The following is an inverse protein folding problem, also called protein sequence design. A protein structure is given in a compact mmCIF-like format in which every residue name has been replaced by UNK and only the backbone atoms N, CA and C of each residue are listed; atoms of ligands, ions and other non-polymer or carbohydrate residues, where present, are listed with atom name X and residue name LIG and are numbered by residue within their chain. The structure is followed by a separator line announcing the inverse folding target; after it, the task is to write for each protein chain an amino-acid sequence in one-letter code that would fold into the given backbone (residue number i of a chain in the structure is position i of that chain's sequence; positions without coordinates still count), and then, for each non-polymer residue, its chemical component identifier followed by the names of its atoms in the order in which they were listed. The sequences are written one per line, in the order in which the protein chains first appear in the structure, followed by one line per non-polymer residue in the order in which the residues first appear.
data_IF_977718153727
#
_entry.id   IF_977718153727
#
_cell.length_a   1.000
_cell.length_b   1.000
_cell.length_c   1.000
_cell.angle_alpha   90.00
_cell.angle_beta   90.00
_cell.angle_gamma   90.00
#
_symmetry.space_group_name_H-M   'P 1'
#
loop_
_entity.id
_entity.type
_entity.pdbx_description
1 polymer ?
#
# COMPACT_ATOMS: atom_id res chain seq x y z
N UNK A 1 54.05 -23.59 18.59
CA UNK A 1 52.77 -23.41 19.20
C UNK A 1 51.98 -22.33 18.98
N UNK A 2 52.68 -20.79 18.94
CA UNK A 2 51.72 -19.79 18.66
C UNK A 2 51.92 -18.96 17.50
N UNK A 3 52.88 -18.95 16.70
CA UNK A 3 52.76 -18.98 15.34
C UNK A 3 51.30 -19.13 13.95
N UNK A 4 51.13 -20.73 14.49
CA UNK A 4 49.66 -20.95 13.74
C UNK A 4 48.41 -20.27 14.38
N UNK A 5 48.49 -20.12 15.41
CA UNK A 5 47.40 -19.45 15.86
C UNK A 5 47.19 -17.67 15.63
N UNK A 6 48.02 -17.44 15.62
CA UNK A 6 48.20 -16.04 14.89
C UNK A 6 47.81 -15.81 13.13
N UNK A 7 48.12 -16.89 12.90
CA UNK A 7 48.25 -16.74 11.23
C UNK A 7 46.58 -17.02 11.15
N UNK A 8 45.95 -17.89 11.93
CA UNK A 8 44.54 -18.02 12.07
C UNK A 8 43.63 -17.06 11.90
N UNK A 9 44.34 -16.30 13.35
CA UNK A 9 43.16 -15.12 14.02
C UNK A 9 43.31 -13.98 12.62
N UNK A 10 44.52 -13.58 12.22
CA UNK A 10 44.87 -12.92 11.43
C UNK A 10 43.74 -13.04 9.83
N UNK A 11 43.81 -14.02 9.20
CA UNK A 11 43.13 -14.38 8.32
C UNK A 11 41.63 -14.62 8.45
N UNK A 12 41.40 -14.92 9.73
CA UNK A 12 40.02 -14.54 10.16
C UNK A 12 39.45 -13.40 10.27
N UNK A 13 40.57 -12.36 10.68
CA UNK A 13 40.59 -10.74 10.76
C UNK A 13 40.24 -10.09 9.74
N UNK A 14 41.07 -10.53 8.61
CA UNK A 14 41.21 -10.07 7.22
C UNK A 14 40.02 -10.28 6.46
N UNK A 15 39.49 -11.88 6.47
CA UNK A 15 38.02 -12.38 5.98
C UNK A 15 36.76 -11.20 6.27
N UNK A 16 37.19 -10.90 7.78
CA UNK A 16 36.25 -9.88 7.84
C UNK A 16 35.87 -8.15 7.37
N UNK A 17 36.67 -7.97 7.30
CA UNK A 17 37.43 -7.12 6.50
C UNK A 17 37.57 -6.63 4.81
N UNK A 18 36.94 -7.66 4.60
CA UNK A 18 36.79 -7.82 2.83
C UNK A 18 35.66 -6.81 2.87
N UNK A 19 34.99 -5.87 1.93
CA UNK A 19 33.96 -5.42 1.95
C UNK A 19 33.18 -6.50 0.92
N UNK A 20 31.95 -6.04 1.18
CA UNK A 20 31.13 -7.04 0.69
C UNK A 20 30.68 -7.11 -0.69
N UNK A 21 30.96 -8.26 -1.64
CA UNK A 21 30.58 -7.98 -2.88
C UNK A 21 29.46 -7.10 -3.16
N UNK A 22 29.07 -6.17 -4.63
CA UNK A 22 28.27 -5.68 -4.97
C UNK A 22 26.86 -7.07 -5.07
N UNK A 23 26.87 -8.05 -5.48
CA UNK A 23 25.65 -9.04 -4.97
C UNK A 23 25.35 -9.35 -3.58
N UNK A 24 26.56 -9.21 -2.58
CA UNK A 24 25.94 -9.64 -1.12
C UNK A 24 25.36 -7.91 -0.93
N UNK A 25 26.25 -6.89 -1.33
CA UNK A 25 25.69 -5.73 -0.86
C UNK A 25 24.30 -5.53 -1.37
N UNK A 26 23.98 -6.03 -2.76
CA UNK A 26 22.37 -5.80 -3.13
C UNK A 26 21.16 -6.73 -2.47
N UNK A 27 21.71 -7.84 -2.06
CA UNK A 27 20.74 -8.75 -0.96
C UNK A 27 21.07 -8.23 0.26
N UNK A 28 21.53 -7.43 0.87
CA UNK A 28 21.46 -7.43 2.01
C UNK A 28 20.74 -6.35 2.20
N UNK A 29 20.81 -4.70 1.33
CA UNK A 29 20.45 -3.99 1.49
C UNK A 29 18.83 -4.13 0.66
N UNK A 30 18.45 -5.11 0.29
CA UNK A 30 16.94 -5.14 -0.20
C UNK A 30 16.44 -6.76 0.13
N UNK A 31 16.96 -7.04 1.42
CA UNK A 31 16.71 -8.54 2.06
C UNK A 31 15.19 -8.89 2.78
N UNK A 32 14.52 -7.67 2.65
CA UNK A 32 13.06 -7.62 3.06
C UNK A 32 12.40 -7.93 1.88
N UNK A 33 12.44 -6.98 0.77
CA UNK A 33 12.09 -7.38 -0.39
C UNK A 33 12.44 -8.68 -0.98
N UNK A 34 13.24 -9.20 -1.08
CA UNK A 34 13.70 -10.75 -1.35
C UNK A 34 12.88 -11.78 -0.57
N UNK A 35 13.19 -11.54 0.57
CA UNK A 35 12.26 -12.33 1.67
C UNK A 35 11.06 -12.10 0.92
N UNK A 36 10.23 -11.31 0.87
CA UNK A 36 8.65 -11.41 0.34
C UNK A 36 8.61 -12.12 -1.01
N UNK A 37 9.46 -11.24 -1.62
CA UNK A 37 9.21 -12.26 -3.06
C UNK A 37 9.63 -13.66 -3.24
N UNK A 38 10.27 -14.67 -2.13
CA UNK A 38 10.42 -15.60 -2.03
C UNK A 38 9.29 -16.72 -1.59
N UNK A 39 8.77 -15.91 -0.58
CA UNK A 39 7.33 -16.12 -0.13
C UNK A 39 6.28 -16.09 -1.12
N UNK A 40 6.27 -15.28 -1.65
CA UNK A 40 5.57 -15.35 -3.03
C UNK A 40 5.95 -16.48 -4.11
N UNK A 41 7.07 -16.54 -4.52
CA UNK A 41 7.32 -17.74 -5.20
C UNK A 41 6.46 -19.25 -4.20
N UNK A 42 7.15 -18.88 -3.01
CA UNK A 42 6.76 -20.85 -2.44
C UNK A 42 4.94 -20.32 -2.47
N UNK A 43 4.74 -19.50 -2.57
CA UNK A 43 3.32 -19.69 -2.12
C UNK A 43 2.97 -19.88 -3.77
N UNK A 44 2.88 -19.27 -4.94
CA UNK A 44 2.62 -19.60 -6.07
C UNK A 44 2.57 -21.21 -6.58
N UNK A 45 3.96 -21.73 -6.04
CA UNK A 45 4.37 -23.16 -6.55
C UNK A 45 3.53 -23.99 -5.44
N UNK A 46 2.81 -23.64 -4.17
CA UNK A 46 2.08 -24.30 -3.21
C UNK A 46 0.32 -24.06 -4.41
N UNK A 47 0.28 -22.88 -4.63
CA UNK A 47 -1.05 -22.72 -5.38
C UNK A 47 -1.37 -23.33 -6.68
N UNK A 48 -0.07 -23.65 -7.31
CA UNK A 48 -0.01 -24.53 -8.99
C UNK A 48 -0.17 -25.73 -8.60
N UNK A 49 0.29 -26.10 -7.84
CA UNK A 49 0.55 -27.64 -7.61
C UNK A 49 -1.47 -28.01 -6.57
N UNK A 50 -1.79 -27.34 -5.44
CA UNK A 50 -2.66 -27.54 -4.99
C UNK A 50 -4.20 -27.58 -6.28
N UNK A 51 -4.30 -26.43 -7.27
CA UNK A 51 -5.03 -26.31 -7.59
C UNK A 51 -4.60 -25.79 -9.33
N UNK A 52 -4.05 -26.80 -10.28
CA UNK A 52 -3.38 -25.95 -11.33
C UNK A 52 -4.66 -25.97 -12.52
N UNK A 53 -6.06 -26.29 -12.44
CA UNK A 53 -6.75 -25.78 -12.88
C UNK A 53 -7.61 -24.28 -13.29
N UNK A 54 -6.90 -23.91 -11.81
CA UNK A 54 -7.49 -22.10 -11.74
C UNK A 54 -5.69 -21.87 -11.97
N UNK A 55 -5.18 -21.77 -11.55
CA UNK A 55 -3.63 -21.26 -11.36
C UNK A 55 -2.67 -21.30 -12.62
N UNK A 56 -3.13 -22.08 -13.61
CA UNK A 56 -2.63 -22.68 -15.17
C UNK A 56 -3.52 -21.87 -15.21
N UNK A 57 -4.31 -21.27 -15.20
CA UNK A 57 -5.51 -20.38 -16.55
C UNK A 57 -5.05 -18.76 -16.40
N UNK A 58 -4.99 -18.30 -17.57
CA UNK A 58 -4.56 -16.73 -17.44
C UNK A 58 -6.15 -16.18 -16.91
N UNK A 59 -7.54 -16.38 -17.30
CA UNK A 59 -8.24 -15.57 -16.56
C UNK A 59 -8.04 -15.51 -14.91
N UNK A 60 -7.26 -15.75 -14.22
CA UNK A 60 -7.15 -16.01 -12.29
C UNK A 60 -6.03 -14.78 -12.35
N UNK A 61 -4.61 -14.48 -13.71
CA UNK A 61 -3.96 -13.57 -13.78
C UNK A 61 -4.48 -12.51 -13.91
N UNK A 62 -5.91 -12.27 -14.80
CA UNK A 62 -6.03 -11.27 -15.57
C UNK A 62 -7.03 -10.36 -14.75
N UNK A 63 -7.96 -11.50 -13.47
CA UNK A 63 -8.71 -10.54 -12.36
C UNK A 63 -7.67 -9.84 -11.80
N UNK A 64 -6.47 -10.60 -11.15
CA UNK A 64 -5.81 -9.76 -10.69
C UNK A 64 -5.41 -8.65 -11.09
N UNK A 65 -4.44 -8.64 -12.55
CA UNK A 65 -3.84 -7.48 -12.63
C UNK A 65 -5.53 -6.64 -13.04
N UNK A 66 -6.34 -6.41 -13.49
CA UNK A 66 -7.97 -5.66 -13.11
C UNK A 66 -7.80 -5.23 -11.97
N UNK A 67 -7.90 -5.59 -10.87
CA UNK A 67 -8.15 -5.03 -9.80
C UNK A 67 -6.53 -4.65 -8.45
N UNK A 68 -5.12 -5.25 -8.59
CA UNK A 68 -4.28 -5.08 -8.10
C UNK A 68 -3.76 -3.81 -8.21
N UNK A 69 -4.27 -2.81 -9.22
CA UNK A 69 -3.89 -1.28 -9.13
C UNK A 69 -4.36 -0.13 -7.67
N UNK A 70 -5.81 -0.95 -7.80
CA UNK A 70 -6.22 -0.41 -6.82
C UNK A 70 -5.84 -0.76 -5.15
N UNK A 71 -5.19 -1.62 -5.22
CA UNK A 71 -4.70 -2.03 -3.82
C UNK A 71 -3.30 -1.51 -3.77
N UNK A 72 -2.58 -1.23 -5.05
CA UNK A 72 -1.12 -0.10 -5.41
C UNK A 72 -1.37 0.95 -5.00
N UNK A 73 -2.34 1.72 -5.47
CA UNK A 73 -2.84 3.07 -5.08
C UNK A 73 -3.17 3.36 -3.10
N UNK A 74 -3.34 1.99 -2.68
CA UNK A 74 -3.32 2.50 -1.40
C UNK A 74 -2.09 2.04 -0.33
N UNK A 75 -1.70 0.91 -0.69
CA UNK A 75 -0.40 0.29 -0.22
C UNK A 75 0.92 1.43 -0.40
N UNK A 76 0.85 1.54 -1.34
CA UNK A 76 2.13 2.35 -1.42
C UNK A 76 2.74 3.71 -0.55
N UNK A 77 1.08 4.42 -0.48
CA UNK A 77 1.65 5.52 0.56
C UNK A 77 1.09 5.17 1.78
N UNK A 78 0.57 3.94 2.24
CA UNK A 78 0.77 3.27 3.35
C UNK A 78 1.80 3.02 3.62
N UNK A 79 2.80 2.79 2.87
CA UNK A 79 3.98 2.79 3.38
C UNK A 79 4.92 4.12 3.94
N UNK A 80 4.27 5.18 3.41
CA UNK A 80 5.20 6.67 3.46
C UNK A 80 4.60 6.76 5.36
N UNK A 81 3.22 6.53 5.24
CA UNK A 81 2.44 7.25 6.71
C UNK A 81 3.26 6.05 7.78
N UNK A 82 3.27 4.81 7.35
CA UNK A 82 4.03 3.81 8.42
C UNK A 82 5.35 3.76 8.75
N UNK A 83 6.20 4.21 7.61
CA UNK A 83 7.58 4.53 8.01
C UNK A 83 7.92 5.78 8.77
N UNK A 84 6.49 7.02 8.39
CA UNK A 84 6.79 7.90 9.29
C UNK A 84 6.55 7.68 10.88
N UNK A 85 6.24 6.46 11.03
CA UNK A 85 5.52 6.48 12.96
C UNK A 85 3.93 6.57 12.69
N UNK A 86 2.95 6.38 12.12
CA UNK A 86 1.80 6.69 12.11
C UNK A 86 1.04 5.30 11.13
N UNK A 87 -0.28 5.51 11.45
CA UNK A 87 -1.11 4.28 10.91
C UNK A 87 -2.14 5.33 10.48
N UNK A 88 -2.43 5.05 9.47
CA UNK A 88 -3.94 5.63 8.67
C UNK A 88 -5.05 4.74 8.64
N UNK A 89 -6.07 4.44 9.11
CA UNK A 89 -7.40 3.88 9.50
C UNK A 89 -8.13 4.57 8.76
N UNK A 90 -8.13 5.77 8.30
CA UNK A 90 -9.62 6.60 7.67
C UNK A 90 -9.08 6.37 6.02
N UNK A 91 -8.28 5.66 5.74
CA UNK A 91 -8.06 5.82 4.12
C UNK A 91 -9.42 5.10 3.05
N UNK A 92 -10.06 3.61 4.20
CA UNK A 92 -11.10 3.41 3.45
C UNK A 92 -11.97 4.82 2.72
N UNK A 93 -12.53 5.22 4.02
CA UNK A 93 -13.51 6.13 3.49
C UNK A 93 -12.91 7.47 2.95
N UNK A 94 -12.24 8.04 3.23
CA UNK A 94 -11.16 8.57 1.93
C UNK A 94 -11.42 8.58 0.39
N UNK A 95 -11.16 6.57 0.17
CA UNK A 95 -11.54 6.57 -0.59
C UNK A 95 -12.56 6.90 -1.08
N UNK A 96 -14.07 6.08 -0.57
CA UNK A 96 -15.05 5.95 -0.25
C UNK A 96 -15.74 7.89 -1.03
N UNK A 97 -15.02 8.40 0.01
CA UNK A 97 -15.47 9.74 -0.43
C UNK A 97 -15.24 10.58 -1.38
N UNK A 98 -13.82 10.27 -1.73
CA UNK A 98 -13.29 11.16 -3.14
C UNK A 98 -13.81 10.92 -4.25
N UNK A 99 -14.17 9.13 -4.18
CA UNK A 99 -14.53 8.12 -5.68
C UNK A 99 -16.14 8.97 -5.83
N UNK A 100 -17.40 9.42 -4.69
CA UNK A 100 -18.42 9.87 -4.53
C UNK A 100 -18.62 10.64 -5.42
N UNK A 101 -17.34 11.63 -4.72
CA UNK A 101 -17.04 13.50 -5.45
C UNK A 101 -17.11 13.01 -6.87
N UNK A 102 -16.09 12.38 -7.41
CA UNK A 102 -16.07 11.72 -8.70
C UNK A 102 -17.18 11.78 -9.30
N UNK A 103 -17.68 10.71 -8.67
CA UNK A 103 -18.59 9.72 -9.59
C UNK A 103 -20.53 11.08 -9.66
N UNK A 104 -20.20 12.35 -8.68
CA UNK A 104 -21.72 12.96 -8.80
C UNK A 104 -20.47 14.03 -10.19
N UNK A 105 -19.72 14.42 -10.10
CA UNK A 105 -19.18 15.18 -11.12
C UNK A 105 -19.50 14.93 -12.45
N UNK A 106 -19.28 13.69 -12.71
CA UNK A 106 -19.33 12.52 -14.15
C UNK A 106 -20.84 12.98 -14.11
N UNK A 107 -21.88 12.31 -13.17
CA UNK A 107 -23.05 12.50 -13.77
C UNK A 107 -23.27 13.91 -13.88
N UNK A 108 -22.71 14.84 -13.43
CA UNK A 108 -23.62 16.60 -13.53
C UNK A 108 -23.07 16.71 -15.13
N UNK A 109 -22.32 15.92 -16.15
CA UNK A 109 -21.32 15.92 -17.40
C UNK A 109 -20.40 16.93 -17.44
N UNK A 110 -19.76 17.11 -16.15
CA UNK A 110 -18.48 17.60 -16.29
C UNK A 110 -17.22 16.54 -16.33
N UNK A 111 -16.14 17.19 -17.49
CA UNK A 111 -15.02 16.18 -17.76
C UNK A 111 -14.51 15.73 -16.99
N UNK A 112 -14.57 14.40 -17.45
CA UNK A 112 -13.88 13.25 -16.74
C UNK A 112 -12.34 13.15 -16.29
N UNK A 113 -11.60 14.15 -16.86
CA UNK A 113 -10.12 15.01 -16.51
C UNK A 113 -10.48 15.75 -15.59
N UNK A 114 -11.08 16.53 -15.35
CA UNK A 114 -11.67 17.76 -14.45
C UNK A 114 -11.90 17.01 -13.11
N UNK A 115 -12.90 16.28 -13.43
CA UNK A 115 -13.41 15.16 -12.30
C UNK A 115 -12.59 14.17 -11.45
N UNK A 116 -11.72 14.06 -12.20
CA UNK A 116 -10.31 13.07 -11.61
C UNK A 116 -9.86 13.83 -10.87
N UNK A 117 -9.04 15.17 -11.25
CA UNK A 117 -8.17 15.83 -11.00
C UNK A 117 -9.37 16.34 -9.36
N UNK A 118 -10.74 17.33 -9.40
CA UNK A 118 -11.30 17.56 -8.52
C UNK A 118 -11.08 16.26 -7.10
N UNK A 119 -11.41 14.65 -7.87
CA UNK A 119 -11.73 13.84 -6.78
C UNK A 119 -10.17 13.49 -5.95
N UNK A 120 -9.01 13.56 -6.36
CA UNK A 120 -7.92 13.63 -6.19
C UNK A 120 -7.36 14.73 -5.13
N UNK A 121 -7.73 16.08 -5.52
CA UNK A 121 -7.77 17.55 -4.41
C UNK A 121 -8.56 17.24 -2.90
N UNK A 122 -9.81 16.66 -3.33
CA UNK A 122 -10.15 16.44 -2.44
C UNK A 122 -9.86 15.10 -1.01
N UNK A 123 -9.31 13.79 -1.85
CA UNK A 123 -8.79 13.54 -1.20
C UNK A 123 -7.43 13.58 -0.31
N UNK A 124 -6.49 14.62 -1.41
CA UNK A 124 -5.74 15.12 -0.60
C UNK A 124 -6.17 16.03 0.75
N UNK A 125 -7.36 16.78 0.63
CA UNK A 125 -7.75 17.80 1.38
C UNK A 125 -8.20 17.16 2.52
N UNK A 126 -9.00 15.82 2.51
CA UNK A 126 -9.44 14.68 3.54
C UNK A 126 -7.97 14.29 3.87
N UNK A 127 -6.42 14.21 3.58
CA UNK A 127 -5.60 13.66 4.59
C UNK A 127 -5.16 14.52 5.06
N UNK A 128 -4.98 15.61 4.92
CA UNK A 128 -4.63 16.81 5.33
C UNK A 128 -5.15 17.23 6.51
N UNK A 129 -7.09 17.14 6.75
CA UNK A 129 -7.42 16.95 7.89
C UNK A 129 -7.34 16.06 8.54
N UNK A 130 -6.99 14.71 8.17
CA UNK A 130 -6.76 13.73 8.98
C UNK A 130 -5.40 13.97 9.43
N UNK A 131 -4.44 14.48 8.72
CA UNK A 131 -3.17 14.81 9.56
C UNK A 131 -2.90 15.89 9.78
N UNK A 132 -3.82 17.06 10.26
CA UNK A 132 -3.84 18.17 10.83
C UNK A 132 -4.14 17.37 12.20
N UNK A 133 -5.43 16.61 12.31
CA UNK A 133 -5.87 16.32 13.63
C UNK A 133 -4.92 15.28 14.23
N UNK A 134 -3.96 14.89 13.53
CA UNK A 134 -2.50 14.08 14.48
C UNK A 134 -1.63 14.53 14.89
N UNK A 135 -1.54 15.61 13.91
CA UNK A 135 -0.09 16.58 14.32
C UNK A 135 -0.58 17.97 14.80
N UNK A 136 -1.54 18.41 14.99
CA UNK A 136 -1.56 19.82 15.29
C UNK A 136 -2.71 19.52 16.59
N UNK A 137 -3.80 18.69 16.62
CA UNK A 137 -4.31 17.98 17.56
C UNK A 137 -3.80 17.19 18.68
N UNK A 138 -2.71 16.82 18.17
CA UNK A 138 -1.57 16.29 18.93
C UNK A 138 -2.39 14.35 19.58
N UNK A 139 -3.48 14.14 18.72
CA UNK A 139 -4.12 12.81 18.81
C UNK A 139 -3.36 11.86 18.47
N UNK A 140 -3.29 10.69 18.75
CA UNK A 140 -2.83 9.27 18.73
C UNK A 140 -3.67 9.22 17.08
N UNK A 141 -2.37 8.71 16.10
CA UNK A 141 -2.85 8.51 14.63
C UNK A 141 -4.05 7.14 14.66
N UNK A 142 -4.20 6.45 15.40
CA UNK A 142 -5.03 5.22 15.01
C UNK A 142 -6.24 5.80 15.86
N UNK A 143 -6.25 6.39 17.05
CA UNK A 143 -7.67 6.92 17.27
C UNK A 143 -8.38 8.05 16.55
N UNK A 144 -7.57 8.80 15.99
CA UNK A 144 -8.18 10.40 15.08
C UNK A 144 -8.20 9.34 13.78
N UNK A 145 -7.63 8.64 13.33
CA UNK A 145 -7.94 8.09 11.57
C UNK A 145 -9.17 7.51 11.79
N UNK A 146 -9.09 6.73 12.88
CA UNK A 146 -10.47 5.47 13.25
C UNK A 146 -11.24 6.55 13.23
N UNK A 147 -11.55 7.61 14.29
CA UNK A 147 -12.91 8.30 14.57
C UNK A 147 -13.01 9.35 12.90
N UNK A 148 -11.84 9.54 12.15
CA UNK A 148 -12.32 10.00 11.01
C UNK A 148 -13.23 9.00 10.24
N UNK A 149 -12.53 8.02 9.80
CA UNK A 149 -13.11 7.18 9.01
C UNK A 149 -14.56 6.65 9.44
N UNK A 150 -15.32 6.47 10.60
CA UNK A 150 -16.67 6.79 10.72
C UNK A 150 -16.97 7.79 10.62
N UNK A 151 -16.38 8.99 10.38
CA UNK A 151 -17.24 10.05 10.24
C UNK A 151 -17.27 10.47 8.98
N UNK A 152 -16.45 10.23 8.35
CA UNK A 152 -16.43 10.13 7.11
C UNK A 152 -17.42 9.18 6.23
N UNK A 153 -17.46 7.76 6.80
CA UNK A 153 -18.65 7.06 6.35
C UNK A 153 -19.95 7.50 6.87
N UNK A 154 -20.17 7.99 7.89
CA UNK A 154 -21.54 8.45 8.49
C UNK A 154 -22.00 9.56 7.49
N UNK A 155 -21.08 10.50 7.33
CA UNK A 155 -21.42 11.48 6.41
C UNK A 155 -21.74 11.03 5.21
N UNK A 156 -21.26 10.22 4.42
CA UNK A 156 -21.90 9.41 3.24
C UNK A 156 -23.07 9.14 3.23
N UNK A 157 -23.35 8.14 4.33
CA UNK A 157 -24.55 7.44 4.23
C UNK A 157 -25.46 8.63 4.59
N UNK A 158 -25.46 9.73 5.55
CA UNK A 158 -26.20 10.66 5.43
C UNK A 158 -26.96 11.63 4.14
N UNK A 159 -26.07 11.65 3.78
CA UNK A 159 -25.62 12.42 2.15
C UNK A 159 -26.61 11.91 1.47
N UNK A 160 -26.01 10.50 1.11
CA UNK A 160 -26.63 9.14 -0.01
C UNK A 160 -27.93 8.46 0.53
N UNK A 161 -27.59 8.86 1.69
CA UNK A 161 -29.14 7.80 2.10
C UNK A 161 -28.89 6.24 1.77
N UNK A 162 -27.37 5.98 1.68
CA UNK A 162 -27.16 4.66 1.29
C UNK A 162 -27.42 4.35 -0.23
N UNK A 163 -27.55 5.27 -0.74
CA UNK A 163 -27.81 4.69 -2.58
C UNK A 163 -26.48 4.60 -3.35
N UNK A 164 -26.91 4.10 -4.26
CA UNK A 164 -25.32 3.59 -5.08
C UNK A 164 -25.42 4.83 -6.09
N UNK A 165 -24.65 4.85 -6.69
CA UNK A 165 -24.49 6.18 -8.11
C UNK A 165 -23.97 5.00 -9.12
N UNK A 166 -24.81 4.84 -10.14
CA UNK A 166 -23.92 3.79 -11.47
C UNK A 166 -23.52 5.14 -12.54
N UNK A 167 -22.66 5.03 -13.25
CA UNK A 167 -22.06 5.85 -14.27
C UNK A 167 -22.37 5.36 -15.74
N UNK A 168 -23.32 5.44 -16.22
CA UNK A 168 -23.60 4.16 -17.47
C UNK A 168 -22.95 4.80 -18.69
N UNK A 169 -22.81 5.96 -18.80
CA UNK A 169 -21.87 7.00 -20.05
C UNK A 169 -20.52 7.14 -19.79
N UNK A 170 -19.91 6.09 -18.43
CA UNK A 170 -18.41 6.51 -18.53
C UNK A 170 -17.60 5.92 -19.29
N UNK A 171 -17.94 4.85 -20.06
CA UNK A 171 -17.28 3.97 -21.31
C UNK A 171 -16.87 4.59 -22.07
N UNK A 172 -18.28 5.53 -22.98
CA UNK A 172 -17.87 6.17 -24.00
C UNK A 172 -17.05 7.12 -23.70
N UNK A 173 -16.61 7.69 -22.60
CA UNK A 173 -15.68 8.59 -22.41
C UNK A 173 -14.59 8.74 -22.85
N UNK A 174 -13.47 9.64 -23.37
CA UNK A 174 -12.34 9.46 -23.66
C UNK A 174 -11.40 9.10 -23.01
N UNK A 175 -11.31 9.24 -21.70
CA UNK A 175 -10.47 9.19 -20.25
C UNK A 175 -10.30 7.56 -20.01
N UNK A 176 -11.82 6.81 -20.16
CA UNK A 176 -12.27 5.57 -19.53
C UNK A 176 -11.13 4.51 -20.34
N UNK A 177 -10.57 4.46 -21.79
CA UNK A 177 -9.88 3.64 -22.51
C UNK A 177 -8.34 3.77 -22.18
N UNK A 178 -8.00 5.38 -21.76
CA UNK A 178 -6.75 5.75 -21.37
C UNK A 178 -6.41 4.77 -19.82
N UNK A 179 -7.54 4.60 -19.07
CA UNK A 179 -7.42 4.76 -17.66
C UNK A 179 -7.51 3.10 -17.28
N UNK A 180 -8.78 2.68 -18.03
CA UNK A 180 -9.40 1.24 -17.34
C UNK A 180 -9.57 0.35 -18.47
N UNK A 181 -9.00 0.48 -19.85
CA UNK A 181 -9.26 -0.10 -21.31
C UNK A 181 -8.43 -1.22 -21.39
N UNK A 182 -8.26 -2.23 -22.05
CA UNK A 182 -7.65 -2.87 -22.73
C UNK A 182 -6.73 -2.81 -24.20
N UNK A 183 -5.10 -3.13 -23.83
CA UNK A 183 -4.15 -2.94 -24.68
C UNK A 183 -4.03 -4.68 -25.29
N UNK A 184 -4.48 -5.29 -26.07
CA UNK A 184 -4.52 -6.47 -27.08
C UNK A 184 -4.72 -7.24 -25.70
N UNK A 185 -5.67 -7.56 -25.10
CA UNK A 185 -6.33 -8.23 -23.98
C UNK A 185 -5.14 -7.99 -22.33
N UNK A 186 -4.20 -6.91 -22.65
CA UNK A 186 -3.94 -6.65 -21.14
C UNK A 186 -4.61 -5.26 -20.73
N UNK A 187 -5.04 -5.56 -19.07
CA UNK A 187 -5.61 -4.29 -18.57
C UNK A 187 -4.70 -3.36 -18.75
N UNK A 188 -5.02 -1.85 -19.06
CA UNK A 188 -4.32 -0.55 -19.06
C UNK A 188 -3.76 -0.26 -17.48
N UNK A 189 -4.97 -0.27 -16.31
CA UNK A 189 -4.79 -0.37 -15.27
C UNK A 189 -3.64 -0.37 -14.50
N UNK A 190 -2.94 -1.55 -14.95
CA UNK A 190 -1.89 -2.21 -14.13
C UNK A 190 -0.43 -1.34 -14.46
N UNK A 191 -0.58 -0.69 -15.80
CA UNK A 191 0.24 0.31 -16.40
C UNK A 191 0.54 1.46 -15.46
N UNK A 192 -1.31 1.63 -14.74
CA UNK A 192 -0.92 3.35 -13.91
C UNK A 192 -0.51 2.88 -12.41
N UNK A 193 -0.85 1.29 -12.08
CA UNK A 193 -0.36 0.87 -10.81
C UNK A 193 0.65 1.04 -10.55
N UNK A 194 1.71 -0.02 -11.96
CA UNK A 194 3.40 -0.34 -12.37
C UNK A 194 3.84 1.56 -11.68
N UNK A 195 3.66 2.61 -12.98
CA UNK A 195 3.82 3.78 -12.69
C UNK A 195 3.66 4.29 -11.57
N UNK A 196 2.96 4.11 -10.56
CA UNK A 196 3.03 5.03 -9.54
C UNK A 196 3.89 4.41 -8.31
N UNK A 197 3.59 2.53 -8.36
CA UNK A 197 5.10 2.13 -7.46
C UNK A 197 6.51 2.15 -8.19
N UNK A 198 6.62 2.45 -9.47
CA UNK A 198 8.09 3.23 -10.11
C UNK A 198 8.20 4.75 -9.40
N UNK A 199 7.43 5.68 -9.12
CA UNK A 199 7.56 7.10 -9.05
C UNK A 199 7.72 7.14 -7.65
N UNK A 200 6.24 6.44 -6.87
CA UNK A 200 6.93 6.22 -5.16
C UNK A 200 7.76 5.96 -4.52
N UNK A 201 8.26 4.89 -5.44
CA UNK A 201 9.81 3.81 -5.10
C UNK A 201 11.05 5.30 -5.49
N UNK A 202 10.42 6.14 -6.34
CA UNK A 202 12.09 6.87 -6.70
C UNK A 202 11.73 7.99 -5.25
N UNK A 203 10.42 8.62 -5.06
CA UNK A 203 10.37 9.46 -4.51
C UNK A 203 10.94 8.74 -2.99
N UNK A 204 10.78 7.58 -2.46
CA UNK A 204 10.75 7.27 -1.15
C UNK A 204 12.63 6.70 -1.00
N UNK A 205 12.92 6.52 -2.07
CA UNK A 205 14.17 5.78 -1.93
C UNK A 205 15.83 7.30 -2.57
N UNK A 206 15.13 7.95 -3.31
CA UNK A 206 15.85 9.07 -4.05
C UNK A 206 15.21 10.71 -3.58
N UNK A 207 14.63 11.24 -3.46
CA UNK A 207 14.07 11.98 -3.06
C UNK A 207 14.52 12.55 -1.50
N UNK A 208 14.53 13.65 -1.33
CA UNK A 208 14.51 14.10 0.19
C UNK A 208 13.10 14.09 0.96
N UNK A 209 12.15 14.13 0.50
CA UNK A 209 10.98 13.61 1.56
C UNK A 209 11.43 12.15 1.87
N UNK A 210 11.28 11.12 1.11
CA UNK A 210 11.38 10.45 1.49
C UNK A 210 12.70 9.75 2.32
N UNK A 211 13.84 10.57 2.67
CA UNK A 211 14.74 10.51 2.89
C UNK A 211 14.51 11.06 4.41
N UNK A 212 13.44 12.54 4.94
CA UNK A 212 12.88 12.99 5.78
C UNK A 212 11.83 12.13 6.27
N UNK A 213 10.80 11.44 5.83
CA UNK A 213 10.32 10.09 6.68
C UNK A 213 10.87 9.45 7.11
N UNK A 214 11.92 8.81 6.28
CA UNK A 214 12.61 7.61 7.18
C UNK A 214 13.72 8.53 8.66
N UNK A 215 14.26 9.57 8.75
CA UNK A 215 14.74 9.92 9.44
C UNK A 215 13.59 10.28 11.12
N UNK A 216 12.25 10.74 10.55
CA UNK A 216 11.16 11.45 11.34
C UNK A 216 10.89 9.85 12.25
N UNK A 217 10.65 8.77 11.17
CA UNK A 217 10.07 7.81 11.81
C UNK A 217 11.24 6.62 12.55
N UNK A 218 12.35 7.62 12.59
CA UNK A 218 13.60 6.40 13.32
C UNK A 218 13.72 7.20 14.95
N UNK A 219 13.69 8.07 14.54
CA UNK A 219 13.73 8.92 15.79
C UNK A 219 13.44 10.88 15.62
N UNK A 220 11.79 10.94 16.02
CA UNK A 220 11.33 12.37 15.54
C UNK A 220 12.42 13.54 16.05
N UNK A 221 12.68 13.42 17.45
CA UNK A 221 13.58 13.96 18.02
C UNK A 221 14.91 14.65 17.66
N UNK A 222 15.61 13.58 17.01
CA UNK A 222 16.85 13.92 16.26
C UNK A 222 16.94 14.35 15.07
N UNK A 223 15.30 14.34 14.64
CA UNK A 223 15.29 14.37 13.17
C UNK A 223 15.16 16.44 13.05
N UNK A 224 13.98 16.27 14.55
CA UNK A 224 13.96 17.98 14.69
C UNK A 224 15.28 18.88 15.19
N UNK A 225 16.65 18.28 16.00
CA UNK A 225 17.67 18.72 15.52
C UNK A 225 18.66 18.75 14.33
N UNK A 226 18.66 18.19 13.73
CA UNK A 226 18.98 18.61 12.38
C UNK A 226 18.22 19.01 11.24
N UNK A 227 16.81 20.06 12.01
CA UNK A 227 16.27 21.12 11.40
C UNK A 227 15.63 20.21 10.60
N UNK A 228 14.92 19.17 10.76
CA UNK A 228 13.87 18.52 9.64
C UNK A 228 12.74 18.87 10.97
N UNK A 229 11.43 19.48 9.87
CA UNK A 229 10.22 19.83 10.42
C UNK A 229 9.49 18.26 10.86
N UNK A 230 9.02 18.03 11.89
CA UNK A 230 8.48 16.46 12.06
C UNK A 230 7.31 16.92 11.41
N UNK A 231 6.39 17.66 11.85
CA UNK A 231 4.71 18.26 11.75
C UNK A 231 4.56 18.27 10.29
N UNK A 232 5.67 19.09 9.22
CA UNK A 232 5.12 19.13 7.82
C UNK A 232 5.66 18.00 6.63
N UNK A 233 6.57 16.76 7.82
CA UNK A 233 6.84 15.45 7.23
C UNK A 233 5.37 14.50 7.28
N UNK A 234 5.17 14.28 8.61
CA UNK A 234 4.01 13.50 8.88
C UNK A 234 2.39 14.26 8.19
N UNK A 235 2.48 15.41 8.30
CA UNK A 235 1.50 15.51 6.91
C UNK A 235 1.27 15.48 5.81
N UNK A 236 2.47 15.79 5.40
CA UNK A 236 2.57 15.33 3.74
C UNK A 236 2.52 13.63 3.37
N UNK A 237 2.72 12.93 4.62
CA UNK A 237 2.63 11.37 4.47
C UNK A 237 1.00 11.14 4.48
N UNK A 238 0.38 12.16 5.25
CA UNK A 238 -1.11 12.03 5.26
C UNK A 238 -1.93 12.47 4.07
N UNK A 239 -1.11 13.35 3.68
CA UNK A 239 -1.91 14.26 2.63
C UNK A 239 -1.42 13.43 0.91
N UNK A 240 -0.24 12.55 1.13
CA UNK A 240 0.01 11.33 0.00
C UNK A 240 -0.95 10.37 0.34
N UNK A 241 -1.27 9.92 1.17
CA UNK A 241 -2.37 8.83 1.43
C UNK A 241 -3.80 9.17 1.10
N UNK A 242 -3.93 10.67 1.42
CA UNK A 242 -5.92 11.08 0.63
C UNK A 242 -5.43 11.26 -1.13
N UNK A 243 -4.19 11.19 -1.38
CA UNK A 243 -3.98 11.23 -3.37
C UNK A 243 -4.26 9.57 -3.17
N UNK A 244 -3.56 8.90 -2.63
CA UNK A 244 -3.62 7.35 -2.96
C UNK A 244 -5.07 6.74 -3.23
N UNK A 245 -5.54 7.15 -1.59
CA UNK A 245 -7.36 6.77 -1.22
C UNK A 245 -8.31 7.40 -2.80
N UNK A 246 -7.89 8.63 -3.08
CA UNK A 246 -8.68 8.92 -4.31
C UNK A 246 -8.33 8.08 -5.48
N UNK A 247 -7.50 8.13 -6.10
CA UNK A 247 -6.93 7.34 -7.23
C UNK A 247 -7.52 5.84 -7.03
N UNK A 248 -7.21 5.04 -5.75
CA UNK A 248 -7.93 3.85 -5.42
C UNK A 248 -9.79 3.56 -5.86
N UNK A 249 -10.05 4.71 -4.97
CA UNK A 249 -11.40 5.16 -5.35
C UNK A 249 -11.90 5.41 -6.62
N UNK A 250 -11.17 6.15 -7.46
CA UNK A 250 -11.73 6.52 -8.56
C UNK A 250 -11.56 5.25 -9.54
N UNK A 251 -10.56 4.53 -9.31
CA UNK A 251 -9.98 3.26 -10.02
C UNK A 251 -11.09 1.91 -9.51
N UNK A 252 -11.50 1.88 -8.62
CA UNK A 252 -12.60 0.96 -8.09
C UNK A 252 -13.84 1.47 -8.88
N UNK A 253 -14.53 2.69 -9.15
CA UNK A 253 -15.97 2.97 -9.65
C UNK A 253 -15.41 3.15 -10.96
N UNK A 254 -14.17 3.17 -11.84
CA UNK A 254 -14.25 2.82 -13.12
C UNK A 254 -13.88 1.38 -13.65
N UNK A 255 -13.85 0.49 -12.60
CA UNK A 255 -13.96 -0.85 -13.18
C UNK A 255 -15.54 -1.31 -12.66
N UNK A 256 -16.26 -0.83 -11.58
CA UNK A 256 -16.85 -1.69 -11.32
C UNK A 256 -18.48 -0.93 -11.90
N UNK A 257 -17.95 0.28 -12.64
CA UNK A 257 -19.25 1.03 -13.11
C UNK A 257 -20.64 2.04 -12.83
N UNK A 258 -19.91 1.52 -10.76
CA UNK A 258 -20.79 2.02 -9.84
C UNK A 258 -20.36 2.32 -8.68
N UNK A 259 -20.31 3.70 -7.78
CA UNK A 259 -19.95 3.62 -7.09
C UNK A 259 -21.22 3.36 -5.85
N UNK A 260 -20.77 2.57 -4.85
CA UNK A 260 -21.62 2.22 -3.64
C UNK A 260 -20.95 3.29 -2.15
N UNK A 261 -21.64 3.38 -0.87
CA UNK A 261 -21.08 3.79 -0.08
C UNK A 261 -20.56 3.21 0.83
N UNK A 262 -20.38 2.01 0.36
CA UNK A 262 -19.54 1.06 1.05
C UNK A 262 -17.95 1.27 0.33
N UNK A 263 -17.65 1.70 -0.53
CA UNK A 263 -16.64 2.07 -1.47
C UNK A 263 -15.20 1.82 -0.52
N UNK A 264 -13.96 1.28 -0.66
CA UNK A 264 -13.49 1.35 0.27
C UNK A 264 -12.91 0.17 1.65
N UNK A 265 -14.07 -0.14 1.93
CA UNK A 265 -14.30 -0.77 3.21
C UNK A 265 -13.65 -2.50 3.01
N UNK A 266 -13.34 -2.86 1.68
CA UNK A 266 -12.78 -4.52 1.95
C UNK A 266 -11.19 -4.09 1.94
N UNK A 267 -10.45 -2.79 2.07
CA UNK A 267 -9.28 -2.49 1.28
C UNK A 267 -8.39 -2.35 3.00
N UNK A 268 -9.38 -1.98 4.21
CA UNK A 268 -8.63 -2.15 5.57
C UNK A 268 -7.16 -2.98 6.09
N UNK A 269 -7.89 -4.00 5.87
CA UNK A 269 -7.23 -5.43 6.21
C UNK A 269 -6.26 -5.56 5.37
N UNK A 270 -6.74 -5.58 4.14
CA UNK A 270 -5.81 -6.03 2.74
C UNK A 270 -4.37 -5.04 2.81
N UNK A 271 -4.89 -4.06 3.12
CA UNK A 271 -3.68 -2.85 2.47
C UNK A 271 -2.90 -3.15 3.80
N UNK A 272 -2.95 -2.93 5.01
CA UNK A 272 -2.09 -3.13 6.34
C UNK A 272 -1.39 -4.48 5.37
N UNK A 273 -2.14 -5.61 5.41
CA UNK A 273 -1.48 -7.06 5.33
C UNK A 273 -0.23 -7.24 4.45
N UNK A 274 -0.45 -6.43 3.49
CA UNK A 274 0.11 -6.36 2.59
C UNK A 274 1.64 -5.24 2.65
N UNK A 275 1.19 -4.18 3.59
CA UNK A 275 2.53 -3.58 3.89
C UNK A 275 3.61 -4.02 4.97
N UNK A 276 2.51 -4.73 5.57
CA UNK A 276 3.73 -5.69 6.90
C UNK A 276 3.79 -6.98 6.17
N UNK A 277 3.54 -7.70 5.75
CA UNK A 277 4.21 -8.72 4.56
C UNK A 277 5.14 -8.49 3.72
N UNK A 278 5.25 -7.01 3.07
CA UNK A 278 6.41 -6.32 2.65
C UNK A 278 7.20 -5.93 2.76
N UNK A 279 7.45 -6.26 4.05
CA UNK A 279 8.93 -5.97 5.19
C UNK A 279 8.67 -4.49 6.03
N UNK A 280 7.84 -3.85 6.02
CA UNK A 280 7.16 -2.43 6.41
C UNK A 280 6.92 -2.82 8.12
N UNK A 281 7.71 -2.44 8.92
CA UNK A 281 7.24 -1.99 10.38
C UNK A 281 6.64 -1.31 11.01
N UNK A 282 6.14 -1.65 11.81
CA UNK A 282 4.77 -0.97 12.48
C UNK A 282 5.55 0.68 13.40
N UNK A 283 6.87 0.37 13.96
CA UNK A 283 7.66 1.16 15.01
C UNK A 283 8.44 2.73 13.70
N UNK A 284 8.04 2.26 12.85
CA UNK A 284 8.20 3.56 12.20
C UNK A 284 9.97 2.66 10.80
N UNK A 285 10.53 4.40 10.69
CA UNK A 285 12.02 4.15 10.32
C UNK A 285 12.46 3.53 9.19
N UNK A 286 11.82 2.66 8.98
CA UNK A 286 11.97 1.46 7.74
C UNK A 286 10.72 1.15 7.17
N UNK A 287 11.14 1.26 5.79
CA UNK A 287 10.04 0.90 4.83
C UNK A 287 9.91 0.21 3.61
N UNK A 288 9.46 -0.84 2.70
CA UNK A 288 9.95 -0.87 1.41
C UNK A 288 8.39 -1.11 0.40
N UNK A 289 8.94 -0.04 -0.51
CA UNK A 289 7.81 0.35 -1.77
C UNK A 289 7.51 -1.27 -2.51
N UNK A 290 8.59 -1.72 -2.88
CA UNK A 290 8.62 -3.04 -4.02
C UNK A 290 8.46 -4.33 -3.33
N UNK A 291 8.90 -4.36 -1.49
CA UNK A 291 8.31 -5.63 -0.86
C UNK A 291 6.58 -5.32 -0.33
N UNK A 292 6.25 -4.12 -0.29
CA UNK A 292 4.58 -3.76 -0.19
C UNK A 292 4.18 -4.15 -1.46
N UNK A 293 4.78 -4.06 -2.79
CA UNK A 293 3.68 -4.18 -3.50
C UNK A 293 3.93 -5.62 -3.50
N UNK A 294 4.60 -6.18 -3.10
CA UNK A 294 4.81 -7.67 -3.61
C UNK A 294 3.53 -8.19 -2.39
N UNK A 295 3.60 -7.93 -1.34
CA UNK A 295 2.45 -8.00 -0.34
C UNK A 295 1.63 -7.83 -0.72
N UNK A 296 1.12 -6.80 -1.69
CA UNK A 296 -0.30 -6.69 -2.24
C UNK A 296 -0.39 -7.59 -3.32
N UNK A 297 0.52 -8.15 -3.79
CA UNK A 297 0.53 -9.28 -4.77
C UNK A 297 0.03 -10.79 -3.98
N UNK A 298 0.88 -10.88 -3.02
CA UNK A 298 0.44 -11.81 -2.32
C UNK A 298 -1.41 -12.00 -1.33
N UNK A 299 -1.41 -10.49 -1.23
CA UNK A 299 -2.91 -10.65 -0.68
C UNK A 299 -4.12 -11.13 -1.71
N UNK A 300 -3.77 -10.31 -2.81
CA UNK A 300 -4.58 -10.73 -3.76
C UNK A 300 -4.92 -12.00 -4.21
N UNK A 301 -3.63 -12.59 -4.65
CA UNK A 301 -3.60 -14.41 -4.82
C UNK A 301 -4.34 -15.42 -3.73
N UNK A 302 -4.04 -15.22 -2.39
CA UNK A 302 -4.55 -15.63 -1.34
C UNK A 302 -5.97 -15.22 -1.43
N UNK A 303 -6.94 -13.89 -1.64
CA UNK A 303 -8.13 -14.06 -2.04
C UNK A 303 -8.44 -14.39 -3.02
N UNK A 304 -8.07 -14.53 -4.35
CA UNK A 304 -8.18 -15.27 -5.41
C UNK A 304 -8.31 -17.27 -4.93
N UNK A 305 -7.20 -17.37 -4.40
CA UNK A 305 -7.02 -19.01 -4.23
C UNK A 305 -8.35 -19.56 -3.22
N UNK A 306 -8.49 -18.53 -2.38
CA UNK A 306 -9.57 -19.24 -1.22
C UNK A 306 -10.95 -18.64 -1.90
N UNK A 307 -11.57 -17.82 -2.63
CA UNK A 307 -12.38 -18.14 -3.74
C UNK A 307 -12.34 -19.16 -5.02
N UNK A 308 -11.49 -19.04 -5.52
CA UNK A 308 -11.38 -20.53 -6.22
C UNK A 308 -11.32 -21.99 -5.85
N UNK A 309 -10.90 -22.00 -4.59
CA UNK A 309 -11.36 -23.17 -3.74
C UNK A 309 -12.74 -23.24 -3.39
N UNK A 310 -13.70 -22.17 -3.43
CA UNK A 310 -14.68 -22.37 -3.43
C UNK A 310 -15.64 -21.66 -2.15
N UNK A 311 -14.23 -21.44 -1.36
CA UNK A 311 -14.43 -21.11 -0.06
C UNK A 311 -15.15 -19.36 0.43
N UNK A 312 -16.32 -19.41 1.31
CA UNK A 312 -16.81 -17.99 1.37
C UNK A 312 -15.92 -16.76 1.21
N UNK A 313 -16.30 -15.78 1.48
CA UNK A 313 -15.56 -14.13 1.75
C UNK A 313 -15.25 -13.73 3.69
N UNK A 314 -15.62 -15.10 3.93
CA UNK A 314 -15.32 -14.88 5.29
C UNK A 314 -14.02 -15.64 5.92
N UNK A 315 -13.87 -16.32 5.31
CA UNK A 315 -12.27 -17.19 5.27
C UNK A 315 -10.95 -16.15 4.68
N UNK A 316 -11.31 -15.24 3.25
CA UNK A 316 -10.36 -13.98 3.53
C UNK A 316 -10.48 -13.01 4.50
N UNK A 317 -11.29 -12.58 5.47
CA UNK A 317 -10.65 -11.75 6.62
C UNK A 317 -10.23 -13.16 7.62
N UNK A 318 -10.71 -14.18 7.55
CA UNK A 318 -9.63 -14.60 9.03
C UNK A 318 -8.55 -15.22 7.84
N UNK A 319 -8.05 -15.20 6.91
CA UNK A 319 -6.43 -15.03 6.80
C UNK A 319 -6.32 -14.23 6.51
N UNK A 320 -6.67 -12.69 5.71
CA UNK A 320 -6.45 -11.29 6.25
C UNK A 320 -5.72 -11.38 7.52
N UNK A 321 -6.40 -10.97 8.59
CA UNK A 321 -6.09 -11.43 10.15
C UNK A 321 -4.81 -11.86 10.61
N UNK A 322 -4.97 -12.95 10.04
CA UNK A 322 -3.74 -14.00 10.28
C UNK A 322 -2.61 -14.00 9.83
N UNK A 323 -2.37 -13.36 8.76
CA UNK A 323 -1.15 -12.99 7.64
C UNK A 323 -0.84 -11.50 8.71
N UNK A 324 -1.71 -10.40 8.91
CA UNK A 324 -1.09 -9.33 10.01
C UNK A 324 -0.72 -9.86 10.96
N UNK A 325 -1.00 -11.01 12.13
CA UNK A 325 -0.36 -11.45 12.79
C UNK A 325 0.56 -11.96 12.88
N UNK A 326 1.28 -13.15 11.72
CA UNK A 326 2.37 -13.56 11.36
C UNK A 326 3.40 -12.83 10.76
N UNK A 327 2.63 -11.57 10.29
CA UNK A 327 4.05 -10.95 9.46
C UNK A 327 4.34 -10.11 10.83
N UNK A 328 3.73 -9.58 11.66
CA UNK A 328 4.56 -8.73 12.73
C UNK A 328 5.21 -9.32 14.11
N UNK A 329 4.56 -10.81 14.07
CA UNK A 329 5.35 -11.85 15.15
C UNK A 329 6.75 -12.11 14.02
N UNK A 330 7.04 -12.20 12.52
CA UNK A 330 8.09 -12.22 12.33
C UNK A 330 8.90 -11.29 12.24
N UNK A 331 8.12 -9.82 12.30
CA UNK A 331 9.21 -8.34 12.46
C UNK A 331 9.42 -8.41 13.90
N UNK A 332 8.90 -8.80 14.88
CA UNK A 332 9.76 -8.85 16.50
C UNK A 332 10.32 -9.75 16.90
N UNK A 333 10.09 -10.84 15.77
CA UNK A 333 11.33 -12.02 15.99
C UNK A 333 12.55 -11.56 15.75
N UNK A 334 12.80 -10.64 14.29
CA UNK A 334 13.90 -10.27 13.77
C UNK A 334 14.37 -9.23 14.74
N UNK A 335 13.56 -8.08 15.11
CA UNK A 335 13.93 -7.17 16.27
C UNK A 335 14.67 -7.91 17.20
N UNK A 336 14.41 -8.70 17.52
CA UNK A 336 15.14 -9.24 19.30
C UNK A 336 16.84 -9.97 18.65
N UNK A 337 16.46 -10.45 17.78
CA UNK A 337 18.06 -11.15 16.92
C UNK A 337 18.95 -9.87 16.69
N UNK A 338 18.75 -8.89 16.57
CA UNK A 338 19.86 -7.72 16.34
C UNK A 338 19.94 -6.62 17.47
N UNK A 339 19.52 -6.87 18.39
CA UNK A 339 19.67 -6.72 19.89
C UNK A 339 20.62 -7.17 20.59
#
# INVERSE_FOLDING_TARGET
MTETVKAHTTAAVARRLTPPGPLQRFIFNNRAMIGTLVVFLIMMAIFITASPRVFLNWQIYNSILVTLPVALFVVVPLVFVVTVGEIDLSFPATMGFASWIFSLLINAGIDPLVSLIAACFVGMGLGFGVGALVVYGSLSSLIATLGMNYMLRGLIMIITQGKSIALPGIKDSWLFPFLTGDLSSFPTQIIWGVLFVIVSAFVYNRHRFGARIKAVGDNPDSAAQMGISVKRIRLGAFVYMGLGAALAGIFSVLINFTWWPSTGDGYLLPGLASVFVGGTPTWGGIGTIFGSAIGALIVAFIQSGIIAAGLTGFYVQFFNGLIIILALLGHRWNQTRYR
#
